data_IF_586903767486
#
_entry.id   IF_586903767486
#
_cell.length_a   1.000
_cell.length_b   1.000
_cell.length_c   1.000
_cell.angle_alpha   90.00
_cell.angle_beta   90.00
_cell.angle_gamma   90.00
#
_symmetry.space_group_name_H-M   'P 1'
#
loop_
_entity.id
_entity.type
_entity.pdbx_description
1 polymer ?
#
# COMPACT_ATOMS: atom_id res chain seq x y z
N UNK A 1 3.94 50.81 -12.72
CA UNK A 1 4.05 49.55 -13.12
C UNK A 1 4.30 48.77 -11.72
N UNK A 2 4.80 49.70 -10.61
CA UNK A 2 5.02 49.31 -9.44
C UNK A 2 6.20 47.84 -9.53
N UNK A 3 6.72 47.75 -10.33
CA UNK A 3 8.24 47.18 -11.28
C UNK A 3 9.28 47.65 -10.52
N UNK A 4 10.01 46.88 -9.78
CA UNK A 4 11.55 47.29 -9.26
C UNK A 4 12.49 47.47 -10.52
N UNK A 5 13.48 48.29 -10.39
CA UNK A 5 14.28 48.80 -11.46
C UNK A 5 15.83 48.31 -10.72
N UNK A 6 16.57 47.74 -11.09
CA UNK A 6 18.12 47.68 -11.51
C UNK A 6 18.50 48.04 -12.80
N UNK A 7 19.75 49.32 -12.00
CA UNK A 7 20.18 50.33 -13.38
C UNK A 7 21.33 50.20 -12.97
N UNK A 8 21.85 50.21 -13.97
CA UNK A 8 23.63 49.53 -14.44
C UNK A 8 24.49 50.50 -15.41
N UNK A 9 25.32 51.00 -14.59
CA UNK A 9 26.14 52.19 -15.08
C UNK A 9 27.37 51.20 -16.04
N UNK A 10 27.05 51.33 -17.18
CA UNK A 10 28.05 50.73 -18.29
C UNK A 10 29.93 51.35 -18.47
N UNK A 11 30.99 50.45 -17.46
CA UNK A 11 31.83 50.73 -17.54
C UNK A 11 32.77 50.18 -18.57
N UNK A 12 34.09 51.06 -18.98
CA UNK A 12 35.03 50.26 -19.57
C UNK A 12 36.43 51.00 -19.75
N UNK A 13 37.37 51.15 -20.72
CA UNK A 13 38.84 51.37 -20.77
C UNK A 13 38.58 53.10 -20.53
N UNK A 14 37.56 53.96 -21.13
CA UNK A 14 37.07 55.15 -21.45
C UNK A 14 37.10 55.67 -20.02
N UNK A 15 37.56 56.58 -19.44
CA UNK A 15 37.56 57.07 -17.97
C UNK A 15 36.63 58.44 -18.02
N UNK A 16 36.32 58.94 -19.04
CA UNK A 16 35.66 60.53 -19.45
C UNK A 16 34.24 59.33 -19.65
N UNK A 17 33.85 58.40 -20.57
CA UNK A 17 32.63 57.77 -20.44
C UNK A 17 32.16 56.86 -19.33
N UNK A 18 32.83 56.56 -18.38
CA UNK A 18 32.51 56.17 -16.84
C UNK A 18 31.99 57.32 -16.33
N UNK A 19 32.72 58.25 -16.43
CA UNK A 19 32.76 59.59 -15.12
C UNK A 19 30.94 60.08 -15.23
N UNK A 20 30.82 59.70 -16.91
CA UNK A 20 29.37 60.37 -17.24
C UNK A 20 28.26 59.30 -17.26
N UNK A 21 28.72 57.87 -16.86
CA UNK A 21 27.81 56.76 -16.60
C UNK A 21 27.42 56.61 -15.06
N UNK A 22 28.52 57.02 -14.71
CA UNK A 22 28.41 56.60 -12.76
C UNK A 22 27.59 58.09 -12.67
N UNK A 23 27.94 59.41 -12.84
CA UNK A 23 27.03 60.55 -12.69
C UNK A 23 25.86 60.42 -12.98
N UNK A 24 24.78 59.67 -13.70
CA UNK A 24 24.12 59.78 -14.22
C UNK A 24 23.05 58.48 -13.37
N UNK A 25 23.86 57.55 -13.03
CA UNK A 25 23.15 56.95 -12.43
C UNK A 25 23.08 57.18 -10.85
N UNK A 26 24.22 58.17 -10.39
CA UNK A 26 23.80 58.79 -8.70
C UNK A 26 22.27 59.58 -9.56
N UNK A 27 22.45 60.07 -10.44
CA UNK A 27 21.10 61.54 -10.56
C UNK A 27 19.94 60.78 -10.82
N UNK A 28 20.04 59.46 -11.20
CA UNK A 28 18.45 58.71 -11.51
C UNK A 28 18.55 58.09 -9.87
N UNK A 29 19.12 57.55 -9.24
CA UNK A 29 19.31 57.05 -8.00
C UNK A 29 18.29 57.95 -6.88
N UNK A 30 19.04 59.43 -7.17
CA UNK A 30 18.28 60.59 -6.09
C UNK A 30 17.09 60.86 -6.42
N UNK A 31 16.64 60.93 -8.19
CA UNK A 31 15.56 60.16 -8.71
C UNK A 31 14.52 59.97 -8.19
N UNK A 32 15.03 58.64 -7.29
CA UNK A 32 14.02 57.30 -6.99
C UNK A 32 13.81 56.65 -7.88
N UNK A 33 14.56 56.67 -9.07
CA UNK A 33 14.12 55.18 -10.34
C UNK A 33 14.74 54.03 -10.59
N UNK A 34 15.88 54.26 -8.89
CA UNK A 34 16.95 52.53 -8.89
C UNK A 34 16.45 52.24 -7.66
N UNK A 35 16.09 50.52 -7.38
CA UNK A 35 15.97 49.82 -6.28
C UNK A 35 17.64 49.69 -6.33
N UNK A 36 18.27 48.74 -7.26
CA UNK A 36 19.22 48.26 -7.02
C UNK A 36 20.53 49.06 -8.50
N UNK A 37 21.38 49.45 -7.76
CA UNK A 37 22.29 50.22 -8.32
C UNK A 37 23.63 49.54 -8.97
N UNK A 38 23.92 48.97 -10.22
CA UNK A 38 24.51 48.48 -10.54
C UNK A 38 26.03 49.25 -11.86
N UNK A 39 27.20 48.76 -10.66
CA UNK A 39 28.85 49.58 -11.12
C UNK A 39 29.54 49.20 -11.98
N UNK A 40 29.23 48.73 -13.06
CA UNK A 40 30.14 47.76 -14.27
C UNK A 40 28.97 46.55 -14.25
N UNK A 41 29.35 46.30 -15.31
CA UNK A 41 28.41 44.59 -15.79
C UNK A 41 29.86 44.14 -16.73
N UNK A 42 30.57 42.87 -15.95
CA UNK A 42 31.48 41.86 -16.55
C UNK A 42 32.56 42.72 -16.73
N UNK A 43 33.03 43.98 -16.00
CA UNK A 43 34.44 44.82 -16.19
C UNK A 43 35.56 44.25 -15.60
N UNK A 44 35.62 43.36 -14.74
CA UNK A 44 36.39 42.76 -14.57
C UNK A 44 36.82 41.47 -15.72
N UNK A 45 35.77 40.84 -16.41
CA UNK A 45 36.14 39.66 -17.06
C UNK A 45 36.78 40.44 -18.51
N UNK A 46 36.09 41.82 -18.80
CA UNK A 46 36.64 42.77 -20.05
C UNK A 46 38.18 43.41 -19.79
N UNK A 47 38.67 42.88 -18.54
CA UNK A 47 39.85 43.77 -17.80
C UNK A 47 39.69 45.29 -18.50
N UNK A 48 38.41 45.70 -18.49
CA UNK A 48 38.26 47.46 -18.52
C UNK A 48 38.69 48.09 -17.67
N UNK A 49 38.86 47.46 -16.21
CA UNK A 49 39.28 48.60 -15.04
C UNK A 49 39.70 47.58 -14.90
N UNK A 50 41.07 48.11 -13.56
CA UNK A 50 41.64 47.24 -12.37
C UNK A 50 40.68 47.06 -11.30
N UNK A 51 40.94 46.01 -10.52
CA UNK A 51 40.24 45.80 -8.76
C UNK A 51 39.85 46.76 -8.09
N UNK A 52 41.42 48.06 -8.15
CA UNK A 52 41.07 49.10 -7.52
C UNK A 52 40.22 50.11 -7.87
N UNK A 53 40.21 50.53 -8.97
CA UNK A 53 39.48 51.30 -9.98
C UNK A 53 37.72 50.78 -9.57
N UNK A 54 37.70 49.94 -9.85
CA UNK A 54 36.17 49.14 -9.88
C UNK A 54 35.98 49.23 -8.01
N UNK A 55 36.38 49.19 -7.17
CA UNK A 55 36.36 49.35 -5.80
C UNK A 55 36.04 50.84 -5.83
N UNK A 56 37.15 52.07 -6.04
CA UNK A 56 36.50 53.63 -6.46
C UNK A 56 35.52 54.04 -6.57
N UNK A 57 35.09 53.62 -8.04
CA UNK A 57 33.65 53.29 -8.84
C UNK A 57 32.65 53.14 -7.26
N UNK A 58 32.58 51.83 -6.91
CA UNK A 58 31.75 51.35 -6.11
C UNK A 58 31.31 51.75 -4.75
N UNK A 59 32.65 52.70 -4.38
CA UNK A 59 32.37 53.25 -3.15
C UNK A 59 32.04 54.71 -2.98
N UNK A 60 31.91 55.49 -4.65
CA UNK A 60 32.03 56.68 -4.89
C UNK A 60 30.43 56.83 -5.01
N UNK A 61 29.91 55.84 -5.45
CA UNK A 61 28.05 55.04 -6.02
C UNK A 61 27.64 55.28 -4.41
N UNK A 62 28.12 54.34 -4.08
CA UNK A 62 27.54 54.28 -2.19
C UNK A 62 27.60 54.87 -1.32
N UNK A 63 28.42 56.16 -1.29
CA UNK A 63 28.45 57.39 -0.77
C UNK A 63 27.10 58.35 -1.35
N UNK A 64 27.08 58.33 -2.77
CA UNK A 64 26.25 59.49 -3.52
C UNK A 64 24.65 58.89 -3.73
N UNK A 65 24.29 58.21 -3.51
CA UNK A 65 22.90 57.42 -3.58
C UNK A 65 22.20 57.16 -2.35
N UNK A 66 20.91 57.59 -2.77
CA UNK A 66 19.88 57.32 -1.57
C UNK A 66 20.14 56.66 -0.32
N UNK A 67 19.94 56.25 0.83
CA UNK A 67 19.73 55.24 2.18
C UNK A 67 18.49 54.52 1.61
N UNK A 68 19.07 52.99 1.34
CA UNK A 68 18.16 51.86 0.77
C UNK A 68 18.44 51.96 -0.83
N UNK A 69 18.98 51.88 -0.80
CA UNK A 69 19.51 51.92 -2.47
C UNK A 69 20.73 51.35 -2.34
N UNK A 70 21.04 49.91 -2.37
CA UNK A 70 21.84 48.89 -2.41
C UNK A 70 22.35 48.74 -3.62
N UNK A 71 24.02 48.66 -3.50
CA UNK A 71 24.90 48.96 -4.76
C UNK A 71 25.73 47.95 -4.75
N UNK A 72 25.89 47.28 -5.99
CA UNK A 72 26.62 46.17 -6.25
C UNK A 72 27.25 46.61 -7.57
N UNK A 73 28.29 45.39 -8.42
CA UNK A 73 28.43 44.77 -9.28
C UNK A 73 28.16 43.81 -9.69
N UNK A 74 28.04 43.89 -11.32
CA UNK A 74 28.17 42.52 -12.04
C UNK A 74 28.79 42.18 -12.71
N UNK A 75 29.15 40.43 -12.51
CA UNK A 75 30.33 39.79 -13.28
C UNK A 75 30.06 38.49 -13.22
N UNK A 76 31.18 37.34 -13.64
CA UNK A 76 31.05 36.20 -13.59
C UNK A 76 31.55 35.50 -12.11
N UNK A 77 31.17 34.19 -12.20
CA UNK A 77 30.98 34.00 -11.12
C UNK A 77 32.34 33.50 -10.67
N UNK A 78 33.23 33.67 -11.54
CA UNK A 78 34.71 33.04 -11.36
C UNK A 78 35.58 33.92 -10.86
N UNK A 79 35.66 35.37 -11.59
CA UNK A 79 35.97 37.03 -11.04
C UNK A 79 35.43 37.12 -10.20
N UNK A 80 34.10 37.17 -10.21
CA UNK A 80 33.91 37.33 -8.55
C UNK A 80 34.49 36.88 -7.27
N UNK A 81 34.99 35.60 -7.38
CA UNK A 81 35.62 34.78 -6.40
C UNK A 81 36.89 34.72 -6.41
N UNK A 82 37.46 35.61 -7.57
CA UNK A 82 39.00 36.05 -7.76
C UNK A 82 39.67 37.20 -6.92
N UNK A 83 38.03 38.12 -6.96
CA UNK A 83 38.52 39.54 -6.20
C UNK A 83 37.32 39.74 -5.51
N UNK A 84 37.87 38.84 -4.33
CA UNK A 84 36.76 39.37 -3.05
C UNK A 84 36.80 40.62 -2.08
N UNK A 85 37.92 40.97 -2.67
CA UNK A 85 37.67 43.04 -2.03
C UNK A 85 36.50 43.88 -2.81
N UNK A 86 36.67 43.10 -4.06
CA UNK A 86 35.55 43.65 -4.92
C UNK A 86 33.62 43.67 -4.29
N UNK A 87 33.49 41.75 -4.35
CA UNK A 87 32.68 41.48 -3.29
C UNK A 87 32.28 42.17 -1.87
N UNK A 88 33.45 42.55 -1.39
CA UNK A 88 33.29 43.21 0.12
C UNK A 88 33.04 44.55 0.21
N UNK A 89 32.95 45.54 -0.94
CA UNK A 89 32.36 46.41 -1.48
C UNK A 89 31.08 46.71 -1.58
N UNK A 90 30.40 45.61 -2.26
CA UNK A 90 29.05 45.50 -2.69
C UNK A 90 28.15 45.26 -1.59
N UNK A 91 27.03 45.70 -2.25
CA UNK A 91 25.79 45.49 -0.52
C UNK A 91 25.53 44.14 -0.80
N UNK A 92 25.31 43.83 -1.99
CA UNK A 92 24.45 42.15 -2.70
C UNK A 92 25.64 41.92 -3.50
N UNK A 93 25.42 40.34 -4.30
CA UNK A 93 26.61 39.94 -4.65
C UNK A 93 25.72 39.39 -5.88
N UNK A 94 25.85 40.02 -7.19
CA UNK A 94 25.61 39.63 -8.69
C UNK A 94 26.47 38.74 -9.62
N UNK A 95 25.71 37.86 -9.57
CA UNK A 95 26.82 36.93 -10.78
C UNK A 95 26.15 36.30 -12.22
N UNK A 96 26.95 36.76 -12.94
CA UNK A 96 26.43 36.25 -14.50
C UNK A 96 26.75 34.61 -14.55
N UNK A 97 25.93 34.15 -15.11
CA UNK A 97 26.22 32.46 -15.09
C UNK A 97 25.76 31.81 -15.95
N UNK A 98 26.31 31.35 -17.10
CA UNK A 98 25.57 30.37 -18.45
C UNK A 98 26.41 29.20 -18.54
N UNK A 99 25.89 28.69 -18.22
CA UNK A 99 26.24 27.02 -18.50
C UNK A 99 26.64 26.30 -19.91
N UNK A 100 26.09 27.16 -20.65
CA UNK A 100 25.71 27.40 -22.06
C UNK A 100 26.99 27.56 -22.39
N UNK A 101 27.76 29.00 -22.28
CA UNK A 101 28.81 29.07 -22.73
C UNK A 101 30.25 28.27 -22.24
N UNK A 102 29.74 27.05 -21.24
CA UNK A 102 31.01 26.44 -20.82
C UNK A 102 30.75 25.15 -21.32
N UNK A 103 29.70 25.07 -22.48
CA UNK A 103 29.80 23.70 -22.81
C UNK A 103 29.09 22.55 -22.11
N UNK A 104 28.49 23.08 -21.04
CA UNK A 104 27.43 22.24 -20.11
C UNK A 104 26.01 21.88 -20.81
N UNK A 105 25.70 20.60 -20.95
CA UNK A 105 25.08 19.70 -21.39
C UNK A 105 23.74 20.17 -20.59
N UNK A 106 22.58 20.37 -21.01
CA UNK A 106 21.34 20.65 -20.60
C UNK A 106 20.87 19.88 -18.94
N UNK A 107 20.82 18.55 -19.22
CA UNK A 107 20.91 17.74 -18.02
C UNK A 107 21.71 17.93 -16.56
N UNK A 108 22.99 19.04 -16.84
CA UNK A 108 24.22 19.03 -16.09
C UNK A 108 23.66 20.76 -15.71
N UNK A 109 23.09 20.91 -16.26
CA UNK A 109 23.39 22.72 -16.09
C UNK A 109 22.84 23.30 -15.06
N UNK A 110 22.09 22.80 -14.37
CA UNK A 110 21.33 23.03 -13.38
C UNK A 110 22.00 22.81 -11.73
N UNK A 111 22.51 21.64 -11.84
CA UNK A 111 23.71 21.20 -10.98
C UNK A 111 24.96 22.22 -10.29
N UNK A 112 25.35 22.95 -11.92
CA UNK A 112 26.28 23.91 -12.17
C UNK A 112 25.28 24.89 -11.72
N UNK A 113 24.56 25.59 -11.35
CA UNK A 113 24.10 26.50 -11.17
C UNK A 113 23.44 26.49 -9.09
N UNK A 114 23.16 25.33 -8.72
CA UNK A 114 23.11 25.02 -7.45
C UNK A 114 24.33 25.18 -6.71
N UNK A 115 25.50 24.29 -7.32
CA UNK A 115 26.74 24.73 -6.58
C UNK A 115 27.67 25.76 -6.43
N UNK A 116 27.23 26.60 -7.67
CA UNK A 116 27.81 27.93 -7.71
C UNK A 116 27.22 28.64 -7.13
N UNK A 117 26.17 28.81 -6.72
CA UNK A 117 25.28 29.80 -5.75
C UNK A 117 25.24 29.45 -4.55
N UNK A 118 25.29 28.23 -4.12
CA UNK A 118 25.89 27.65 -2.41
C UNK A 118 27.31 27.73 -2.30
N UNK A 119 28.19 27.99 -3.41
CA UNK A 119 29.81 28.52 -3.12
C UNK A 119 29.65 29.63 -3.20
N UNK A 120 28.81 30.57 -3.68
CA UNK A 120 28.85 32.06 -3.01
C UNK A 120 28.17 31.99 -2.39
N UNK A 121 27.43 31.93 -1.45
CA UNK A 121 26.78 31.92 -0.57
C UNK A 121 27.53 31.68 0.60
N UNK A 122 28.71 30.66 0.51
CA UNK A 122 29.32 30.38 1.38
C UNK A 122 30.70 31.12 1.62
N UNK A 123 31.06 31.94 0.92
CA UNK A 123 32.06 32.89 0.94
C UNK A 123 31.86 34.53 1.03
N UNK A 124 30.19 34.83 1.18
CA UNK A 124 30.05 36.02 0.69
C UNK A 124 29.64 36.38 2.54
N UNK A 125 29.39 37.05 3.40
CA UNK A 125 29.31 37.77 4.61
C UNK A 125 28.36 37.68 5.31
N UNK A 126 27.20 36.98 4.68
CA UNK A 126 25.76 37.03 4.85
C UNK A 126 25.12 38.04 3.53
N UNK A 127 25.94 38.01 2.77
CA UNK A 127 25.34 39.32 1.93
C UNK A 127 24.50 37.94 0.79
N UNK A 128 23.28 39.03 0.14
CA UNK A 128 22.22 38.37 -0.55
C UNK A 128 23.09 38.04 -1.72
N UNK A 129 22.48 37.14 -2.30
CA UNK A 129 22.88 37.02 -4.05
C UNK A 129 22.01 36.53 -4.63
N UNK A 130 22.24 37.51 -5.32
CA UNK A 130 21.68 37.21 -7.16
C UNK A 130 21.97 36.71 -8.23
N UNK A 131 21.59 35.78 -8.56
CA UNK A 131 21.91 35.61 -10.06
C UNK A 131 21.41 36.38 -10.87
N UNK A 132 22.41 37.15 -11.73
CA UNK A 132 22.20 38.67 -12.34
C UNK A 132 21.68 38.37 -13.71
N UNK A 133 22.43 37.33 -14.12
CA UNK A 133 22.35 36.67 -15.47
C UNK A 133 22.42 35.65 -16.24
N UNK A 134 21.54 34.49 -16.29
CA UNK A 134 21.86 33.46 -16.73
C UNK A 134 20.53 33.57 -18.10
N UNK A 135 20.62 32.26 -19.00
CA UNK A 135 19.76 31.63 -19.83
C UNK A 135 20.16 30.20 -20.50
N UNK A 136 19.45 30.23 -21.66
CA UNK A 136 19.37 28.91 -23.11
C UNK A 136 18.83 29.63 -24.00
N UNK A 137 20.18 29.62 -24.99
CA UNK A 137 19.85 30.61 -26.47
C UNK A 137 18.99 29.22 -27.40
N UNK A 138 17.70 29.31 -27.58
CA UNK A 138 17.09 28.55 -28.27
C UNK A 138 17.17 28.18 -29.99
N UNK A 139 18.26 28.99 -30.57
CA UNK A 139 18.99 28.43 -31.29
C UNK A 139 20.33 28.88 -31.69
N UNK A 140 20.85 28.62 -32.44
CA UNK A 140 22.46 28.91 -32.93
C UNK A 140 23.38 27.63 -32.88
N UNK A 141 24.84 28.42 -32.80
CA UNK A 141 25.89 27.22 -32.74
C UNK A 141 25.90 26.46 -31.12
N UNK A 142 26.28 24.80 -31.49
CA UNK A 142 26.82 24.15 -30.33
C UNK A 142 28.19 24.52 -29.32
N UNK A 143 27.57 24.45 -28.71
CA UNK A 143 29.20 24.90 -28.01
C UNK A 143 29.51 23.69 -26.89
N UNK A 144 30.24 23.20 -27.02
CA UNK A 144 30.55 21.49 -26.04
C UNK A 144 29.73 20.69 -26.05
N UNK A 145 29.37 20.44 -25.45
CA UNK A 145 27.91 19.73 -25.13
C UNK A 145 26.16 20.44 -24.82
N UNK A 146 26.31 21.57 -25.45
CA UNK A 146 25.66 22.64 -24.83
C UNK A 146 25.26 23.20 -26.38
N UNK A 147 23.75 22.02 -26.64
CA UNK A 147 23.41 22.42 -27.93
C UNK A 147 21.53 23.75 -27.75
N UNK A 148 21.89 24.81 -28.35
CA UNK A 148 20.56 25.39 -28.80
C UNK A 148 19.54 25.02 -29.18
N UNK A 149 18.38 24.57 -28.45
CA UNK A 149 17.38 24.15 -29.28
C UNK A 149 15.65 25.09 -28.35
N UNK A 150 14.82 25.25 -29.18
CA UNK A 150 13.34 25.74 -28.12
C UNK A 150 13.24 24.50 -27.30
N UNK A 151 13.31 23.74 -27.08
CA UNK A 151 13.23 22.70 -26.07
C UNK A 151 14.19 22.73 -25.04
N UNK A 152 15.65 23.25 -25.52
CA UNK A 152 16.43 22.87 -24.37
C UNK A 152 16.54 24.60 -23.40
N UNK A 153 16.20 25.50 -24.51
CA UNK A 153 15.66 26.64 -24.11
C UNK A 153 14.64 26.53 -23.07
N UNK A 154 13.08 25.97 -23.18
CA UNK A 154 12.50 26.26 -22.59
C UNK A 154 12.46 24.94 -21.34
N UNK A 155 13.66 24.23 -21.11
CA UNK A 155 13.65 23.34 -20.68
C UNK A 155 14.78 23.86 -19.45
N UNK A 156 15.61 24.81 -19.79
CA UNK A 156 16.44 25.53 -18.53
C UNK A 156 15.68 26.35 -18.33
N UNK A 157 15.20 27.34 -18.97
CA UNK A 157 13.92 28.27 -18.15
C UNK A 157 13.51 27.53 -17.11
N UNK A 158 12.50 26.66 -17.21
CA UNK A 158 11.69 25.88 -16.52
C UNK A 158 12.34 25.56 -14.90
N UNK A 159 13.42 24.84 -15.33
CA UNK A 159 14.33 24.18 -14.27
C UNK A 159 14.80 24.84 -13.00
N UNK A 160 15.47 25.94 -14.48
CA UNK A 160 16.09 27.43 -13.07
C UNK A 160 15.04 28.13 -12.71
N UNK A 161 14.00 28.80 -13.49
CA UNK A 161 13.15 29.59 -12.71
C UNK A 161 12.25 28.88 -11.31
N UNK A 162 11.85 26.92 -11.35
CA UNK A 162 11.62 26.21 -10.39
C UNK A 162 12.81 26.29 -9.28
N UNK A 163 13.81 25.95 -9.77
CA UNK A 163 15.20 25.82 -8.45
C UNK A 163 15.04 27.51 -7.89
N UNK A 164 15.47 28.46 -8.20
CA UNK A 164 15.31 29.79 -8.26
C UNK A 164 13.70 29.95 -7.25
N UNK A 165 12.34 29.64 -7.49
CA UNK A 165 11.25 30.02 -6.68
C UNK A 165 11.46 29.06 -5.09
N UNK A 166 11.87 27.75 -5.23
CA UNK A 166 11.85 26.32 -4.28
C UNK A 166 12.70 27.27 -3.77
N UNK A 167 13.88 28.14 -3.79
CA UNK A 167 14.61 28.39 -2.62
C UNK A 167 14.51 30.00 -2.73
N UNK A 168 13.92 30.57 -3.01
CA UNK A 168 13.62 31.78 -2.40
C UNK A 168 14.72 32.42 -3.23
N UNK A 169 15.44 32.44 -4.50
CA UNK A 169 16.55 32.88 -4.56
C UNK A 169 16.27 34.13 -5.57
N UNK A 170 16.86 35.00 -5.51
CA UNK A 170 16.07 36.38 -6.46
C UNK A 170 17.44 36.37 -7.80
N UNK A 171 16.57 36.60 -8.86
CA UNK A 171 17.24 36.49 -9.83
C UNK A 171 17.07 37.63 -11.25
N UNK A 172 17.70 37.53 -12.22
CA UNK A 172 17.14 38.12 -13.76
C UNK A 172 17.30 37.40 -14.95
N UNK A 173 16.39 37.04 -15.26
CA UNK A 173 16.58 35.62 -16.55
C UNK A 173 16.83 36.49 -17.52
N UNK A 174 18.02 36.21 -18.22
CA UNK A 174 18.49 36.58 -19.36
C UNK A 174 17.39 35.56 -20.77
N UNK A 175 16.67 36.38 -21.43
CA UNK A 175 16.27 37.67 -21.34
C UNK A 175 14.46 37.90 -21.90
N UNK A 176 14.38 39.04 -21.97
CA UNK A 176 13.04 39.36 -22.16
C UNK A 176 12.73 39.29 -23.76
N UNK A 177 13.31 39.51 -24.82
CA UNK A 177 12.40 39.21 -26.14
C UNK A 177 14.15 38.68 -26.91
N UNK A 178 13.75 38.51 -27.87
CA UNK A 178 15.06 37.82 -29.02
C UNK A 178 15.33 39.11 -29.46
N UNK A 179 16.42 39.37 -29.23
CA UNK A 179 17.50 41.04 -29.41
C UNK A 179 18.13 40.62 -30.93
N UNK A 180 17.87 40.80 -32.24
CA UNK A 180 18.44 40.01 -33.34
C UNK A 180 19.50 41.08 -33.48
N UNK A 181 20.07 42.45 -32.99
CA UNK A 181 21.44 42.67 -33.04
C UNK A 181 22.27 42.30 -32.57
N UNK A 182 22.49 41.14 -31.53
CA UNK A 182 23.38 40.54 -30.41
C UNK A 182 23.99 39.36 -32.14
N UNK A 183 23.31 39.18 -33.01
CA UNK A 183 24.01 38.06 -33.53
C UNK A 183 25.04 38.93 -34.19
N UNK A 184 25.72 39.94 -35.01
CA UNK A 184 26.39 40.47 -35.22
C UNK A 184 27.72 39.92 -34.15
N UNK A 185 28.12 40.40 -33.23
CA UNK A 185 28.82 39.93 -31.83
C UNK A 185 29.02 38.76 -31.29
N UNK A 186 28.06 38.38 -30.67
CA UNK A 186 27.74 36.43 -30.32
C UNK A 186 27.01 35.64 -30.84
N UNK A 187 27.75 35.80 -32.58
CA UNK A 187 27.45 35.16 -33.51
C UNK A 187 25.53 34.60 -33.38
N UNK A 188 25.01 33.44 -34.14
CA UNK A 188 23.46 33.39 -34.46
C UNK A 188 23.18 32.87 -33.22
N UNK A 189 23.51 33.02 -31.97
CA UNK A 189 23.07 32.60 -30.98
C UNK A 189 22.51 33.56 -30.16
N UNK A 190 23.09 34.64 -30.12
CA UNK A 190 22.92 35.99 -29.45
C UNK A 190 20.84 36.30 -29.84
N UNK A 191 20.81 36.54 -31.32
CA UNK A 191 19.56 36.94 -31.52
C UNK A 191 18.74 35.87 -30.61
N UNK A 192 18.78 34.68 -29.64
CA UNK A 192 17.72 33.92 -29.51
C UNK A 192 17.70 33.29 -27.94
N UNK A 193 18.07 34.01 -27.10
CA UNK A 193 17.80 34.16 -25.52
C UNK A 193 16.66 34.37 -24.99
N UNK A 194 15.72 34.98 -25.69
CA UNK A 194 14.22 35.78 -25.18
C UNK A 194 13.16 34.41 -24.94
N UNK A 195 12.59 34.99 -24.03
CA UNK A 195 11.24 33.89 -23.34
C UNK A 195 10.25 34.36 -24.48
N UNK A 196 10.03 35.52 -24.44
CA UNK A 196 9.69 36.15 -25.91
C UNK A 196 10.14 35.99 -26.63
N UNK A 197 9.82 36.25 -28.11
CA UNK A 197 10.35 36.18 -29.50
C UNK A 197 10.45 37.72 -29.97
N UNK A 198 10.74 38.32 -30.99
CA UNK A 198 11.23 39.67 -31.20
C UNK A 198 9.86 39.83 -31.34
N UNK A 199 8.55 39.29 -31.90
CA UNK A 199 7.30 40.45 -31.95
C UNK A 199 6.44 39.94 -30.88
N UNK A 200 6.72 39.69 -29.88
CA UNK A 200 6.40 39.67 -28.49
C UNK A 200 5.46 38.40 -27.93
N UNK A 201 5.61 37.23 -28.99
CA UNK A 201 4.87 36.40 -28.82
C UNK A 201 5.80 35.70 -27.73
N UNK A 202 5.05 34.34 -26.36
CA UNK A 202 6.16 33.70 -25.90
C UNK A 202 6.50 32.54 -26.56
N UNK A 203 7.53 32.27 -26.65
CA UNK A 203 8.53 31.16 -26.82
C UNK A 203 7.72 29.81 -26.53
N UNK A 204 7.98 28.82 -27.40
CA UNK A 204 7.11 27.47 -27.08
C UNK A 204 7.89 26.67 -25.48
N UNK A 205 7.05 26.29 -24.79
CA UNK A 205 7.30 25.47 -23.67
C UNK A 205 7.53 26.75 -22.27
N UNK A 206 8.08 27.85 -22.92
CA UNK A 206 8.20 28.89 -21.78
C UNK A 206 7.24 29.29 -20.81
N UNK A 207 5.59 29.17 -21.16
CA UNK A 207 4.39 28.81 -20.25
C UNK A 207 4.44 28.31 -19.37
N UNK A 208 5.40 27.04 -19.04
CA UNK A 208 5.21 25.85 -18.19
C UNK A 208 5.46 26.08 -16.94
N UNK A 209 6.14 27.41 -16.58
CA UNK A 209 6.39 27.83 -15.11
C UNK A 209 4.97 28.50 -14.72
N UNK A 210 4.60 28.50 -15.35
CA UNK A 210 2.89 30.11 -15.29
C UNK A 210 1.83 28.61 -14.51
N UNK A 211 1.62 27.41 -15.31
CA UNK A 211 0.57 26.48 -15.21
C UNK A 211 0.92 25.93 -13.73
N UNK A 212 -0.03 25.99 -13.16
CA UNK A 212 0.13 25.18 -11.89
C UNK A 212 -0.33 23.71 -12.14
N UNK A 213 0.10 22.65 -11.09
CA UNK A 213 0.53 21.06 -11.80
C UNK A 213 -0.93 20.60 -11.67
N UNK A 214 -1.30 19.73 -12.10
CA UNK A 214 -2.45 19.01 -12.56
C UNK A 214 -2.37 17.47 -11.68
N UNK A 215 -2.41 17.10 -11.02
CA UNK A 215 -2.38 15.95 -10.15
C UNK A 215 -3.08 14.64 -10.13
N UNK A 216 -2.73 13.57 -10.85
CA UNK A 216 -3.21 12.62 -11.12
C UNK A 216 -1.91 11.39 -11.46
N UNK A 217 -2.90 9.81 -11.11
CA UNK A 217 -2.49 9.00 -10.54
C UNK A 217 -2.93 7.88 -10.93
N UNK A 218 -1.72 6.46 -10.18
CA UNK A 218 -2.37 5.01 -11.04
C UNK A 218 -2.12 4.34 -9.82
N UNK A 219 -2.86 3.17 -9.42
CA UNK A 219 -2.15 2.55 -8.14
C UNK A 219 -2.25 0.82 -9.22
N UNK A 220 -1.74 0.05 -8.76
CA UNK A 220 -1.55 -1.13 -9.36
C UNK A 220 -1.02 -2.30 -8.51
N UNK A 221 -1.54 -3.74 -8.02
CA UNK A 221 -2.95 -3.60 -8.10
C UNK A 221 -3.92 -2.46 -7.16
N UNK A 222 -5.21 -2.96 -7.29
CA UNK A 222 -5.98 -1.95 -6.57
C UNK A 222 -7.11 -2.94 -5.29
N UNK A 223 -6.83 -4.12 -5.41
CA UNK A 223 -7.06 -4.86 -4.52
C UNK A 223 -6.31 -5.89 -4.33
N UNK A 224 -6.44 -7.13 -3.36
CA UNK A 224 -5.44 -8.23 -2.99
C UNK A 224 -5.91 -8.72 -1.73
N UNK A 225 -5.00 -9.38 -0.96
CA UNK A 225 -5.01 -10.23 0.30
C UNK A 225 -3.60 -9.45 0.83
N UNK A 226 -4.04 -9.08 2.45
CA UNK A 226 -2.62 -9.00 3.36
C UNK A 226 -1.68 -9.96 2.89
N UNK A 227 -0.47 -9.51 2.84
CA UNK A 227 0.39 -8.20 2.74
C UNK A 227 0.33 -7.97 0.78
N UNK A 228 -0.49 -6.65 0.71
CA UNK A 228 -0.72 -5.87 -0.51
C UNK A 228 -0.19 -5.28 -0.97
N UNK A 229 1.20 -5.61 -1.63
CA UNK A 229 2.22 -4.40 -2.35
C UNK A 229 1.37 -3.79 -4.13
N UNK A 230 1.68 -2.37 -3.61
CA UNK A 230 0.94 -2.15 -4.92
C UNK A 230 2.00 -0.62 -5.15
N UNK A 231 2.10 -1.16 -6.95
CA UNK A 231 2.96 0.04 -7.52
C UNK A 231 2.28 1.40 -7.62
N UNK A 232 2.32 2.67 -6.90
CA UNK A 232 1.48 3.67 -7.93
C UNK A 232 2.88 4.18 -8.75
N UNK A 233 1.57 5.06 -9.70
CA UNK A 233 2.75 6.10 -10.83
C UNK A 233 1.98 7.06 -11.06
N UNK A 234 2.46 8.16 -10.76
CA UNK A 234 2.79 9.42 -11.14
C UNK A 234 2.04 9.71 -12.78
N UNK A 235 0.97 10.63 -12.52
CA UNK A 235 0.34 10.82 -14.18
C UNK A 235 -0.51 12.51 -14.25
N UNK A 236 0.27 13.35 -13.49
CA UNK A 236 0.09 14.65 -12.97
C UNK A 236 0.68 15.37 -14.63
N UNK A 237 0.06 16.42 -15.19
CA UNK A 237 0.40 17.00 -16.09
C UNK A 237 0.86 19.01 -15.19
N UNK A 238 1.40 19.63 -16.14
CA UNK A 238 2.01 20.68 -16.16
C UNK A 238 3.47 20.41 -15.67
N UNK A 239 3.83 19.67 -15.68
CA UNK A 239 5.46 19.48 -14.97
C UNK A 239 5.79 19.64 -13.69
N UNK A 240 5.31 18.38 -12.82
CA UNK A 240 5.82 18.56 -11.29
C UNK A 240 7.12 18.40 -10.95
N UNK A 241 7.31 19.17 -10.22
CA UNK A 241 8.98 18.81 -9.55
C UNK A 241 9.08 18.43 -8.44
N UNK A 242 7.81 18.24 -7.93
CA UNK A 242 7.98 17.29 -6.40
C UNK A 242 6.53 16.64 -6.00
N UNK A 243 6.73 15.74 -5.49
CA UNK A 243 5.66 14.92 -4.65
C UNK A 243 5.62 14.60 -3.11
N UNK A 244 3.76 14.22 -2.82
CA UNK A 244 3.78 13.90 -1.36
C UNK A 244 2.53 13.15 -1.73
N UNK A 245 3.02 11.64 -1.54
CA UNK A 245 1.60 10.53 -1.56
C UNK A 245 1.54 10.37 0.16
N UNK A 246 -0.14 10.61 0.04
CA UNK A 246 -0.63 9.18 1.17
C UNK A 246 -1.32 8.30 1.27
N UNK A 247 -1.07 7.23 2.07
CA UNK A 247 -1.59 5.95 1.32
C UNK A 247 -2.50 6.11 2.16
N UNK A 248 -3.37 6.49 3.09
CA UNK A 248 -4.28 6.47 4.05
C UNK A 248 -4.07 5.24 5.23
N UNK A 249 -3.02 4.81 5.27
CA UNK A 249 -2.68 4.02 6.19
C UNK A 249 -1.30 4.84 7.39
N UNK A 250 -1.61 6.07 7.06
CA UNK A 250 -0.68 7.04 8.54
C UNK A 250 1.02 7.13 7.71
N UNK A 251 1.36 6.44 6.57
CA UNK A 251 2.20 6.65 5.55
C UNK A 251 2.46 7.19 4.45
N UNK A 252 3.58 8.14 4.05
CA UNK A 252 3.80 8.91 3.16
C UNK A 252 5.07 8.24 1.97
N UNK A 253 5.29 8.79 1.22
CA UNK A 253 6.26 8.97 -0.11
C UNK A 253 6.62 10.58 -1.42
N UNK A 254 7.69 11.00 -1.37
CA UNK A 254 8.08 12.19 -2.14
C UNK A 254 8.53 11.35 -2.87
N UNK A 255 8.75 9.94 -3.21
CA UNK A 255 9.06 10.21 -4.69
C UNK A 255 8.05 9.76 -5.66
N UNK A 256 8.19 10.44 -6.68
CA UNK A 256 7.55 10.85 -8.31
C UNK A 256 6.43 9.34 -8.32
N UNK A 257 7.34 7.84 -8.11
CA UNK A 257 6.44 6.60 -8.52
C UNK A 257 6.87 6.13 -7.22
N UNK A 258 6.27 5.41 -6.38
CA UNK A 258 6.06 5.21 -5.46
C UNK A 258 6.17 3.50 -5.09
N UNK A 259 6.40 2.60 -4.64
CA UNK A 259 5.41 1.34 -4.07
C UNK A 259 5.11 1.03 -2.90
N UNK A 260 4.40 0.83 -2.01
CA UNK A 260 3.47 0.61 -0.94
C UNK A 260 3.24 -0.69 -0.31
N UNK A 261 3.21 -1.05 0.71
CA UNK A 261 2.97 -2.05 0.90
C UNK A 261 2.07 -2.37 2.32
N UNK A 262 0.69 -2.50 2.10
CA UNK A 262 -0.36 -2.91 3.01
C UNK A 262 -0.48 -4.51 3.89
N UNK A 263 0.00 -3.83 5.10
CA UNK A 263 -0.55 -5.08 6.36
C UNK A 263 -1.34 -5.42 7.12
N UNK A 264 -2.15 -4.47 7.14
CA UNK A 264 -3.70 -4.75 7.84
C UNK A 264 -5.13 -4.79 6.47
N UNK A 265 -5.38 -5.79 6.67
CA UNK A 265 -7.17 -5.33 6.00
C UNK A 265 -7.62 -4.02 5.97
N UNK A 266 -8.48 -3.81 5.23
CA UNK A 266 -8.76 -2.24 5.22
C UNK A 266 -9.31 -1.48 3.42
N UNK A 267 -9.84 -1.07 3.72
CA UNK A 267 -9.67 0.41 2.23
C UNK A 267 -9.29 1.10 2.64
N UNK A 268 -8.27 1.84 1.78
CA UNK A 268 -7.86 3.04 2.13
C UNK A 268 -7.40 3.84 0.84
N UNK A 269 -8.19 5.29 1.21
CA UNK A 269 -7.68 6.58 0.64
C UNK A 269 -6.27 6.85 0.18
N UNK A 270 -6.11 6.93 -0.88
CA UNK A 270 -4.77 7.60 -1.31
C UNK A 270 -5.14 8.82 -1.76
N UNK A 271 -4.08 9.60 -1.54
CA UNK A 271 -3.61 11.01 -2.06
C UNK A 271 -2.34 11.69 -2.80
N UNK A 272 -2.07 12.46 -3.98
CA UNK A 272 -1.18 12.95 -4.04
C UNK A 272 -0.97 14.13 -4.15
N UNK A 273 -0.15 15.22 -3.54
CA UNK A 273 -0.15 16.69 -3.91
C UNK A 273 1.52 16.69 -4.81
N UNK A 274 1.05 17.74 -5.81
CA UNK A 274 2.28 18.18 -6.38
C UNK A 274 2.22 19.27 -6.36
N UNK A 275 3.67 19.76 -6.65
CA UNK A 275 3.77 20.99 -6.53
C UNK A 275 5.50 21.06 -7.58
N UNK A 276 4.29 22.38 -8.54
CA UNK A 276 5.87 23.15 -9.34
C UNK A 276 5.55 25.09 -9.12
N UNK A 277 6.64 25.55 -9.62
CA UNK A 277 7.44 26.77 -9.70
C UNK A 277 5.74 27.59 -9.48
N UNK A 278 4.40 27.33 -10.41
CA UNK A 278 3.81 28.04 -10.53
C UNK A 278 2.47 27.74 -8.93
N UNK A 279 2.79 26.51 -8.40
CA UNK A 279 1.72 26.22 -7.30
C UNK A 279 1.72 25.02 -6.85
N UNK A 280 0.97 24.64 -6.46
CA UNK A 280 0.52 23.07 -5.78
C UNK A 280 -0.57 22.92 -6.22
N UNK A 281 -1.40 21.17 -6.17
CA UNK A 281 -2.48 20.68 -6.50
C UNK A 281 -2.40 19.38 -5.80
N UNK A 282 -3.58 19.00 -5.39
CA UNK A 282 -3.57 17.66 -4.98
C UNK A 282 -5.16 17.01 -5.64
N UNK A 283 -5.07 15.38 -5.95
CA UNK A 283 -5.77 14.88 -5.97
C UNK A 283 -6.07 13.45 -4.87
N UNK A 284 -6.82 12.89 -4.56
CA UNK A 284 -7.62 12.58 -3.87
C UNK A 284 -8.57 11.22 -4.06
N UNK A 285 -8.11 10.06 -4.23
CA UNK A 285 -9.43 9.05 -4.36
C UNK A 285 -9.77 8.35 -3.24
N UNK A 286 -11.06 8.31 -3.04
CA UNK A 286 -11.86 7.64 -1.78
C UNK A 286 -11.64 6.30 -2.00
N UNK A 287 -11.27 5.32 -0.76
CA UNK A 287 -11.40 3.57 -1.18
C UNK A 287 -10.65 2.88 -2.22
N UNK A 288 -9.34 3.94 -2.42
CA UNK A 288 -8.79 3.69 -4.16
C UNK A 288 -8.21 2.49 -3.58
N UNK A 289 -7.61 1.94 -2.20
CA UNK A 289 -7.23 0.35 -2.43
C UNK A 289 -7.85 -0.46 -1.50
N UNK A 290 -8.17 -1.64 -1.86
CA UNK A 290 -9.17 -2.67 -0.86
C UNK A 290 -7.92 -3.87 -0.71
N UNK A 291 -7.91 -3.96 0.78
CA UNK A 291 -7.22 -4.78 0.94
C UNK A 291 -8.07 -6.02 1.91
N UNK A 292 -7.46 -7.11 1.45
CA UNK A 292 -8.39 -8.53 2.16
C UNK A 292 -7.61 -9.32 3.25
N UNK A 293 -7.97 -9.90 4.12
CA UNK A 293 -7.19 -11.03 5.33
C UNK A 293 -6.74 -12.00 4.17
N UNK A 294 -5.81 -12.87 4.07
CA UNK A 294 -5.71 -14.09 3.71
C UNK A 294 -6.60 -15.06 3.95
N UNK A 295 -7.23 -15.63 3.24
CA UNK A 295 -8.01 -16.88 3.23
C UNK A 295 -7.29 -18.15 3.99
N UNK A 296 -8.01 -18.51 5.38
CA UNK A 296 -6.68 -19.22 6.46
C UNK A 296 -7.29 -20.78 5.93
N UNK A 297 -6.56 -22.06 5.92
CA UNK A 297 -6.12 -23.20 5.69
C UNK A 297 -7.63 -23.69 6.40
N UNK A 298 -8.56 -24.96 6.09
CA UNK A 298 -9.80 -25.10 7.17
C UNK A 298 -8.93 -26.03 8.29
N UNK A 299 -9.51 -26.49 9.41
CA UNK A 299 -9.00 -27.11 10.52
C UNK A 299 -10.00 -27.94 10.51
N UNK A 300 -9.56 -29.55 9.91
CA UNK A 300 -10.55 -30.94 10.13
C UNK A 300 -11.06 -31.23 11.66
N UNK A 301 -12.33 -31.13 11.44
CA UNK A 301 -12.78 -31.31 12.90
C UNK A 301 -13.98 -32.03 12.81
N UNK A 302 -14.59 -33.43 13.48
CA UNK A 302 -15.60 -33.86 13.32
C UNK A 302 -16.39 -34.50 14.73
N UNK A 303 -17.66 -35.18 14.86
CA UNK A 303 -17.56 -36.14 15.87
C UNK A 303 -18.99 -37.09 15.36
N UNK A 304 -19.24 -38.70 16.09
CA UNK A 304 -20.16 -39.07 15.95
C UNK A 304 -20.75 -39.70 16.74
N UNK A 305 -22.19 -40.31 16.42
CA UNK A 305 -23.22 -41.14 17.54
C UNK A 305 -24.47 -41.92 16.65
N UNK A 306 -24.34 -43.06 17.47
CA UNK A 306 -23.25 -43.65 18.33
C UNK A 306 -21.90 -44.43 17.83
N UNK A 307 -20.92 -44.28 18.37
CA UNK A 307 -19.77 -44.90 18.06
C UNK A 307 -19.59 -46.61 18.61
N UNK A 308 -20.46 -47.19 18.89
CA UNK A 308 -20.50 -48.51 19.13
C UNK A 308 -21.82 -48.95 19.23
N UNK A 309 -21.90 -50.48 18.70
CA UNK A 309 -23.73 -51.11 18.60
C UNK A 309 -23.48 -52.40 17.98
N UNK A 310 -24.70 -52.75 17.73
CA UNK A 310 -24.42 -54.15 16.59
C UNK A 310 -24.64 -53.81 15.40
N UNK A 311 -24.29 -54.94 14.23
CA UNK A 311 -24.73 -54.27 12.85
C UNK A 311 -25.92 -55.15 12.53
N UNK A 312 -26.71 -54.49 12.23
CA UNK A 312 -26.11 -53.41 10.86
C UNK A 312 -26.58 -51.97 12.19
N UNK A 313 -25.44 -50.94 12.25
CA UNK A 313 -25.05 -49.93 13.10
C UNK A 313 -25.50 -48.92 12.03
N UNK A 314 -26.31 -47.78 12.37
CA UNK A 314 -26.51 -46.65 11.65
C UNK A 314 -25.91 -45.61 12.76
N UNK A 315 -25.09 -45.15 12.14
CA UNK A 315 -24.04 -44.13 12.75
C UNK A 315 -24.29 -42.68 11.91
N UNK A 316 -24.77 -41.48 12.93
CA UNK A 316 -24.84 -39.70 12.55
C UNK A 316 -23.84 -39.11 12.80
N UNK A 317 -22.72 -38.82 11.67
CA UNK A 317 -21.12 -38.03 11.71
C UNK A 317 -21.99 -36.61 11.57
N UNK A 318 -20.93 -35.68 12.03
CA UNK A 318 -21.16 -34.08 12.30
C UNK A 318 -19.97 -33.64 12.02
N UNK A 319 -20.03 -32.98 11.36
CA UNK A 319 -18.90 -31.68 10.85
C UNK A 319 -18.75 -30.62 11.63
N UNK A 320 -17.64 -30.40 13.00
CA UNK A 320 -17.01 -29.35 13.35
C UNK A 320 -15.81 -28.72 12.88
N UNK A 321 -15.37 -28.53 11.48
CA UNK A 321 -14.53 -28.02 11.32
C UNK A 321 -14.49 -26.67 11.15
N UNK A 322 -13.30 -25.92 11.22
CA UNK A 322 -12.82 -24.62 11.67
C UNK A 322 -12.58 -23.65 10.44
N UNK A 323 -12.75 -22.77 9.97
CA UNK A 323 -11.92 -21.88 9.04
C UNK A 323 -13.14 -21.87 7.52
N UNK A 324 -14.35 -21.74 7.45
CA UNK A 324 -15.06 -21.86 6.62
C UNK A 324 -14.86 -22.71 5.29
N UNK A 325 -14.78 -24.31 5.72
CA UNK A 325 -14.65 -25.41 4.31
C UNK A 325 -15.70 -25.26 3.37
N UNK A 326 -15.56 -25.31 2.30
CA UNK A 326 -16.76 -25.33 0.88
C UNK A 326 -16.61 -27.00 0.35
N UNK A 327 -15.56 -27.97 1.43
CA UNK A 327 -15.88 -29.26 0.44
C UNK A 327 -15.64 -30.08 1.18
N UNK A 328 -15.72 -31.23 1.52
CA UNK A 328 -15.85 -32.61 2.65
C UNK A 328 -16.00 -33.96 1.42
N UNK A 329 -14.61 -34.55 2.28
CA UNK A 329 -14.40 -36.02 1.88
C UNK A 329 -14.31 -36.83 2.90
N UNK A 330 -15.10 -37.77 2.93
CA UNK A 330 -15.28 -39.04 4.13
C UNK A 330 -14.85 -40.09 3.99
N UNK A 331 -14.16 -40.74 4.66
CA UNK A 331 -13.73 -42.39 4.21
C UNK A 331 -14.45 -42.84 5.02
N UNK A 332 -15.15 -44.10 5.32
CA UNK A 332 -15.67 -44.34 6.64
C UNK A 332 -15.31 -46.23 7.46
N UNK A 333 -13.75 -45.99 6.49
CA UNK A 333 -12.94 -47.07 6.85
C UNK A 333 -13.66 -48.70 6.33
N UNK A 334 -14.33 -48.65 5.45
CA UNK A 334 -14.54 -49.70 5.06
C UNK A 334 -14.46 -49.98 2.99
N UNK A 335 -13.81 -48.81 2.71
CA UNK A 335 -14.07 -48.83 1.25
C UNK A 335 -14.85 -47.87 0.52
N UNK A 336 -16.01 -47.32 1.51
CA UNK A 336 -16.98 -46.03 1.07
C UNK A 336 -16.69 -44.68 1.83
N UNK A 337 -17.68 -44.04 0.74
CA UNK A 337 -17.22 -42.78 0.42
C UNK A 337 -17.88 -41.24 1.02
N UNK A 338 -18.19 -40.18 1.46
CA UNK A 338 -19.38 -39.01 1.36
C UNK A 338 -18.89 -38.23 0.89
N UNK A 339 -19.57 -36.83 0.32
CA UNK A 339 -18.92 -35.52 -0.32
C UNK A 339 -20.00 -34.34 0.86
N UNK A 340 -20.92 -35.06 1.29
CA UNK A 340 -21.97 -34.70 2.35
C UNK A 340 -21.15 -34.12 3.48
N UNK A 341 -21.54 -33.01 3.47
CA UNK A 341 -21.05 -32.07 5.03
C UNK A 341 -21.07 -32.99 6.61
N UNK A 342 -22.09 -33.27 6.53
CA UNK A 342 -22.96 -34.84 8.17
C UNK A 342 -23.74 -35.38 7.37
N UNK A 343 -23.15 -36.56 7.02
CA UNK A 343 -23.60 -37.85 6.80
C UNK A 343 -24.68 -38.51 7.56
N UNK A 344 -25.20 -39.21 7.33
CA UNK A 344 -25.69 -40.56 7.80
C UNK A 344 -25.01 -41.64 7.20
N UNK A 345 -24.58 -42.75 8.19
CA UNK A 345 -23.88 -43.93 6.95
C UNK A 345 -24.16 -45.20 7.99
N UNK A 346 -24.44 -46.51 7.72
CA UNK A 346 -24.77 -47.83 8.19
C UNK A 346 -24.10 -48.57 8.18
N UNK A 347 -23.26 -49.26 8.86
CA UNK A 347 -22.20 -50.19 8.49
C UNK A 347 -22.76 -51.77 9.44
N UNK A 348 -22.69 -52.39 8.18
CA UNK A 348 -23.57 -53.62 7.55
C UNK A 348 -23.08 -54.91 8.59
N UNK A 349 -21.51 -54.67 8.63
CA UNK A 349 -20.83 -56.04 9.16
C UNK A 349 -20.03 -55.19 10.59
N UNK A 350 -19.68 -56.45 10.92
CA UNK A 350 -19.25 -56.34 12.60
C UNK A 350 -17.59 -55.87 12.15
N UNK A 351 -16.93 -55.25 12.96
CA UNK A 351 -15.97 -54.51 12.66
C UNK A 351 -15.24 -53.45 13.29
N UNK A 352 -14.20 -53.32 13.75
CA UNK A 352 -13.38 -51.63 14.14
C UNK A 352 -13.32 -50.42 12.81
N UNK A 353 -13.72 -49.39 12.72
CA UNK A 353 -13.67 -49.01 11.17
C UNK A 353 -12.94 -47.40 11.54
N UNK A 354 -12.03 -47.14 11.26
CA UNK A 354 -11.30 -45.77 11.25
C UNK A 354 -11.59 -44.46 9.84
N UNK A 355 -12.30 -43.67 10.65
CA UNK A 355 -13.24 -42.95 10.23
C UNK A 355 -11.81 -41.92 9.92
N UNK A 356 -12.43 -41.11 8.49
CA UNK A 356 -11.22 -39.87 7.99
C UNK A 356 -12.01 -38.63 7.19
N UNK A 357 -11.85 -37.61 7.88
CA UNK A 357 -12.74 -36.57 6.75
C UNK A 357 -11.34 -35.47 6.32
N UNK A 358 -11.95 -35.10 5.14
CA UNK A 358 -10.72 -34.45 4.72
C UNK A 358 -11.48 -32.96 4.14
N UNK A 359 -11.48 -31.78 4.43
CA UNK A 359 -11.92 -30.60 4.33
C UNK A 359 -11.20 -29.63 3.63
N UNK A 360 -11.70 -28.44 2.37
CA UNK A 360 -10.94 -27.80 1.44
C UNK A 360 -11.60 -26.66 1.48
N UNK A 361 -10.83 -25.62 1.55
CA UNK A 361 -11.65 -23.98 0.87
C UNK A 361 -10.32 -23.58 -0.21
N UNK A 362 -10.30 -22.13 0.10
CA UNK A 362 -9.54 -21.61 -1.01
C UNK A 362 -8.07 -21.77 -0.75
N UNK A 363 -7.63 -21.37 0.55
CA UNK A 363 -6.59 -21.81 0.92
C UNK A 363 -5.79 -22.95 1.49
N UNK A 364 -6.68 -23.78 0.63
CA UNK A 364 -5.84 -25.44 0.95
C UNK A 364 -7.20 -26.58 1.62
N UNK A 365 -6.39 -27.35 1.72
CA UNK A 365 -7.12 -28.53 2.96
C UNK A 365 -6.49 -28.78 3.80
N UNK A 366 -7.75 -29.61 4.92
CA UNK A 366 -7.12 -30.43 6.05
C UNK A 366 -7.60 -31.22 6.42
N UNK A 367 -7.05 -32.84 6.83
CA UNK A 367 -7.62 -33.92 7.55
C UNK A 367 -7.46 -34.31 8.44
N UNK A 368 -8.12 -35.09 9.17
CA UNK A 368 -8.18 -35.85 10.41
C UNK A 368 -8.67 -36.91 10.90
N UNK A 369 -8.14 -37.80 11.31
CA UNK A 369 -8.32 -39.28 11.03
C UNK A 369 -8.29 -39.63 12.92
N UNK A 370 -9.65 -40.79 12.82
CA UNK A 370 -9.96 -41.06 14.45
C UNK A 370 -9.83 -42.46 13.98
N UNK A 371 -8.64 -43.41 14.39
CA UNK A 371 -8.81 -45.09 14.69
C UNK A 371 -9.47 -45.80 14.71
N UNK A 372 -10.46 -47.00 14.63
CA UNK A 372 -11.10 -47.35 14.98
C UNK A 372 -11.83 -47.12 16.03
N UNK A 373 -12.78 -45.62 15.47
CA UNK A 373 -13.69 -44.25 16.11
C UNK A 373 -14.91 -45.53 16.18
N UNK A 374 -15.70 -46.40 15.16
CA UNK A 374 -16.82 -47.09 15.01
C UNK A 374 -16.43 -48.54 15.41
N UNK A 375 -17.10 -49.05 16.22
CA UNK A 375 -17.19 -50.35 17.04
C UNK A 375 -18.37 -51.32 16.27
N UNK A 376 -18.51 -52.01 15.62
CA UNK A 376 -19.60 -52.80 15.15
C UNK A 376 -19.38 -54.13 15.98
N UNK A 377 -20.17 -54.72 16.29
CA UNK A 377 -19.99 -56.39 16.90
C UNK A 377 -21.06 -56.47 16.25
N UNK A 378 -21.07 -58.17 16.18
CA UNK A 378 -21.42 -59.11 15.93
C UNK A 378 -22.35 -59.82 16.51
N UNK A 379 -23.67 -59.18 15.86
CA UNK A 379 -24.84 -59.90 16.44
C UNK A 379 -24.90 -61.40 16.62
N UNK A 380 -25.59 -62.26 17.79
CA UNK A 380 -25.52 -63.33 17.80
C UNK A 380 -26.80 -63.88 18.62
N UNK A 381 -27.12 -65.04 17.92
CA UNK A 381 -28.50 -65.89 18.53
C UNK A 381 -29.15 -65.12 20.26
N UNK A 382 -29.87 -64.96 20.51
CA UNK A 382 -29.81 -64.69 21.86
C UNK A 382 -29.84 -65.59 22.84
N UNK A 383 -29.40 -65.58 24.06
CA UNK A 383 -29.69 -66.65 25.02
C UNK A 383 -30.90 -66.38 25.85
N UNK A 384 -31.76 -67.08 25.73
CA UNK A 384 -33.01 -67.01 26.87
C UNK A 384 -32.65 -67.30 28.49
N UNK A 385 -32.78 -65.61 29.01
CA UNK A 385 -32.79 -66.42 30.85
C UNK A 385 -33.67 -65.34 31.52
N UNK A 386 -33.96 -65.51 32.65
CA UNK A 386 -35.20 -64.95 33.19
C UNK A 386 -34.95 -65.25 34.82
N UNK A 387 -35.53 -64.62 35.44
CA UNK A 387 -35.63 -64.34 37.06
C UNK A 387 -37.53 -63.87 37.50
N UNK A 388 -37.94 -64.66 38.00
CA UNK A 388 -38.84 -64.19 38.58
C UNK A 388 -39.05 -63.77 40.08
N UNK A 389 -40.55 -63.41 40.99
CA UNK A 389 -40.54 -62.87 42.14
C UNK A 389 -41.72 -62.86 42.32
N UNK A 390 -42.78 -63.27 43.48
CA UNK A 390 -42.13 -64.36 44.52
C UNK A 390 -42.06 -65.58 43.25
N UNK A 391 -41.30 -66.52 43.85
CA UNK A 391 -41.70 -68.02 43.07
C UNK A 391 -42.66 -68.73 43.76
N UNK A 392 -43.04 -68.70 44.99
CA UNK A 392 -44.25 -69.50 45.75
C UNK A 392 -45.20 -68.48 46.70
N UNK A 393 -46.27 -68.18 46.99
CA UNK A 393 -47.00 -68.04 47.63
C UNK A 393 -48.74 -68.71 47.79
N UNK A 394 -49.53 -67.67 48.91
CA UNK A 394 -50.39 -67.75 48.26
C UNK A 394 -51.59 -67.41 47.26
N UNK A 395 -52.68 -68.26 46.98
CA UNK A 395 -53.81 -68.05 45.71
C UNK A 395 -54.37 -66.58 46.10
N UNK A 396 -54.58 -66.03 45.30
CA UNK A 396 -53.96 -65.57 44.31
C UNK A 396 -52.66 -64.70 44.19
N UNK A 397 -51.80 -65.30 43.42
CA UNK A 397 -50.35 -64.80 43.16
C UNK A 397 -49.98 -64.06 42.51
N UNK A 398 -49.01 -63.00 42.50
CA UNK A 398 -48.90 -61.76 41.24
C UNK A 398 -47.31 -62.15 41.48
N UNK A 399 -46.58 -62.19 39.98
CA UNK A 399 -45.68 -62.61 39.95
C UNK A 399 -44.88 -61.69 38.84
N UNK A 400 -43.96 -61.10 39.31
CA UNK A 400 -42.93 -59.99 38.54
C UNK A 400 -42.25 -61.20 37.66
N UNK A 401 -42.05 -61.40 36.28
CA UNK A 401 -40.95 -61.75 35.34
C UNK A 401 -39.87 -60.75 34.76
N UNK A 402 -38.81 -61.08 35.21
CA UNK A 402 -37.83 -60.17 34.47
C UNK A 402 -36.82 -60.97 33.21
N UNK A 403 -36.81 -60.22 31.90
CA UNK A 403 -36.16 -60.87 31.25
C UNK A 403 -34.28 -60.70 31.57
N UNK A 404 -33.66 -61.69 31.59
CA UNK A 404 -32.26 -61.75 31.79
C UNK A 404 -31.31 -62.25 30.67
N UNK A 405 -32.06 -61.94 29.55
CA UNK A 405 -31.58 -62.97 28.03
C UNK A 405 -30.41 -61.95 27.01
N UNK A 406 -29.03 -62.85 27.00
CA UNK A 406 -28.41 -61.97 26.25
C UNK A 406 -28.37 -61.84 25.21
N UNK A 407 -27.30 -61.21 23.91
CA UNK A 407 -27.34 -61.11 22.69
C UNK A 407 -28.47 -60.07 22.40
N UNK A 408 -28.93 -59.11 22.70
CA UNK A 408 -29.72 -58.02 22.14
C UNK A 408 -30.87 -58.52 21.45
N UNK A 409 -32.13 -59.46 22.63
CA UNK A 409 -33.00 -59.92 22.24
C UNK A 409 -33.95 -58.62 21.01
N UNK A 410 -35.12 -58.67 20.55
CA UNK A 410 -35.91 -57.79 20.42
C UNK A 410 -37.48 -58.02 20.24
N UNK A 411 -37.95 -59.29 20.49
CA UNK A 411 -39.02 -60.06 21.27
C UNK A 411 -38.85 -60.59 22.18
N UNK A 412 -40.09 -61.02 22.74
CA UNK A 412 -40.09 -61.70 24.15
C UNK A 412 -41.57 -62.59 23.79
N UNK A 413 -41.54 -64.19 24.54
CA UNK A 413 -42.71 -64.47 24.54
C UNK A 413 -42.41 -65.86 25.70
N UNK A 414 -43.22 -65.51 26.35
CA UNK A 414 -43.10 -65.95 27.74
C UNK A 414 -44.49 -66.80 28.28
N UNK A 415 -44.42 -68.01 28.41
CA UNK A 415 -45.26 -68.75 29.20
C UNK A 415 -45.44 -69.15 30.27
N UNK A 416 -46.77 -69.00 31.35
CA UNK A 416 -46.84 -69.00 32.39
C UNK A 416 -47.50 -70.16 33.25
N UNK A 417 -47.23 -71.33 32.19
CA UNK A 417 -47.85 -72.88 32.06
C UNK A 417 -48.87 -73.15 32.68
N UNK A 418 -49.77 -71.98 32.68
CA UNK A 418 -51.99 -71.94 33.19
C UNK A 418 -52.17 -71.80 31.91
N UNK A 419 -51.77 -71.74 30.80
CA UNK A 419 -52.35 -71.62 29.53
C UNK A 419 -52.20 -70.40 28.91
N UNK A 420 -52.35 -69.37 29.83
CA UNK A 420 -51.88 -67.50 29.55
C UNK A 420 -50.30 -67.42 29.07
N UNK A 421 -50.59 -66.80 27.82
CA UNK A 421 -48.78 -65.86 27.58
C UNK A 421 -48.44 -64.11 27.67
N UNK A 422 -47.73 -63.85 27.34
CA UNK A 422 -47.01 -62.22 27.28
C UNK A 422 -45.53 -62.47 26.26
N UNK A 423 -46.21 -60.82 25.57
CA UNK A 423 -44.78 -60.34 24.72
C UNK A 423 -44.20 -59.17 25.58
N UNK A 424 -44.96 -59.36 26.32
CA UNK A 424 -43.99 -58.21 27.14
C UNK A 424 -42.48 -58.37 27.35
N UNK A 425 -41.66 -57.87 27.69
CA UNK A 425 -40.55 -57.62 28.27
C UNK A 425 -40.38 -58.12 29.81
N UNK A 426 -40.77 -57.27 30.57
CA UNK A 426 -40.86 -57.60 31.88
C UNK A 426 -42.14 -57.56 32.26
N UNK A 427 -43.32 -59.08 32.15
CA UNK A 427 -44.38 -59.12 32.83
C UNK A 427 -44.59 -59.13 33.98
N UNK A 428 -46.03 -58.85 34.46
CA UNK A 428 -46.52 -59.43 36.14
C UNK A 428 -47.67 -60.08 35.67
N UNK A 429 -47.27 -60.87 36.19
CA UNK A 429 -48.85 -62.78 35.50
C UNK A 429 -49.31 -62.93 37.04
N UNK A 430 -50.59 -63.34 36.91
CA UNK A 430 -51.59 -63.38 38.54
C UNK A 430 -51.56 -65.02 38.29
N UNK A 431 -51.47 -65.74 39.27
CA UNK A 431 -52.07 -67.11 38.76
C UNK A 431 -53.02 -67.18 39.56
N UNK A 432 -54.46 -67.35 39.87
CA UNK A 432 -55.77 -67.35 40.20
C UNK A 432 -55.75 -69.00 40.64
N UNK A 433 -55.00 -70.18 40.71
CA UNK A 433 -55.52 -71.45 40.90
C UNK A 433 -53.94 -72.01 41.49
N UNK A 434 -54.30 -73.09 42.45
CA UNK A 434 -53.31 -73.61 43.17
C UNK A 434 -52.36 -74.57 42.11
N UNK A 435 -51.12 -74.71 41.87
CA UNK A 435 -50.12 -75.66 41.64
C UNK A 435 -48.96 -75.25 41.24
N UNK A 436 -48.22 -76.13 40.66
CA UNK A 436 -46.80 -75.73 40.19
C UNK A 436 -46.48 -75.53 39.00
N UNK A 437 -46.40 -74.50 38.40
CA UNK A 437 -46.65 -74.19 37.12
C UNK A 437 -44.93 -74.31 36.38
N UNK A 438 -44.89 -74.46 35.05
CA UNK A 438 -43.45 -74.48 34.12
C UNK A 438 -43.58 -73.40 33.51
N UNK A 439 -42.49 -72.43 33.47
CA UNK A 439 -42.71 -71.50 32.94
C UNK A 439 -41.44 -71.24 31.55
N UNK A 440 -41.81 -70.88 30.59
CA UNK A 440 -40.66 -70.69 29.63
C UNK A 440 -40.82 -69.05 29.13
N UNK A 441 -39.29 -68.31 28.33
CA UNK A 441 -39.47 -68.07 27.90
C UNK A 441 -38.85 -67.55 26.58
N UNK A 442 -39.22 -67.82 25.85
CA UNK A 442 -38.82 -67.40 24.17
C UNK A 442 -38.35 -65.84 24.15
N UNK A 443 -36.94 -66.11 23.59
CA UNK A 443 -36.43 -64.55 23.15
C UNK A 443 -36.05 -64.57 21.31
N UNK A 444 -36.10 -63.53 20.73
CA UNK A 444 -35.85 -63.76 19.66
C UNK A 444 -35.09 -62.23 19.07
N UNK A 445 -33.65 -62.56 17.96
CA UNK A 445 -33.26 -61.46 17.40
C UNK A 445 -33.36 -61.89 15.76
N UNK A 446 -32.73 -60.62 15.16
CA UNK A 446 -32.72 -60.75 13.87
C UNK A 446 -31.74 -62.59 13.31
N UNK A 447 -30.65 -62.93 13.94
CA UNK A 447 -30.59 -64.03 14.36
C UNK A 447 -30.83 -65.50 14.55
N UNK A 448 -31.92 -65.43 15.29
CA UNK A 448 -32.70 -66.71 15.36
C UNK A 448 -33.27 -66.60 16.62
N UNK A 449 -33.39 -67.56 17.54
CA UNK A 449 -34.68 -67.75 18.81
C UNK A 449 -33.98 -68.81 19.35
N UNK A 450 -34.29 -68.79 21.05
CA UNK A 450 -33.64 -69.29 22.17
C UNK A 450 -35.03 -69.78 23.03
N UNK A 451 -35.26 -70.52 23.89
CA UNK A 451 -36.28 -70.52 24.49
C UNK A 451 -35.30 -71.12 25.92
N UNK A 452 -35.63 -70.62 27.15
CA UNK A 452 -35.62 -71.61 28.41
C UNK A 452 -36.39 -71.77 29.23
N UNK A 453 -36.89 -73.04 29.59
CA UNK A 453 -37.97 -73.70 30.27
C UNK A 453 -37.61 -74.11 31.93
N UNK A 454 -38.25 -73.61 32.64
CA UNK A 454 -37.61 -74.57 33.95
C UNK A 454 -38.98 -74.76 34.20
N UNK A 455 -39.36 -75.75 35.22
CA UNK A 455 -40.22 -76.82 35.41
C UNK A 455 -40.73 -76.30 36.87
N UNK A 456 -41.81 -76.57 37.50
CA UNK A 456 -42.18 -75.92 38.77
C UNK A 456 -41.66 -74.78 38.99
N UNK A 457 -41.38 -74.00 38.22
CA UNK A 457 -40.66 -72.83 38.70
C UNK A 457 -41.60 -71.64 39.52
N UNK A 458 -43.04 -71.68 39.64
CA UNK A 458 -43.60 -71.22 40.54
C UNK A 458 -44.64 -72.22 41.06
N UNK A 459 -45.02 -71.80 42.24
CA UNK A 459 -45.81 -72.75 43.42
C UNK A 459 -46.52 -71.79 43.78
N UNK A 460 -48.16 -72.22 43.39
CA UNK A 460 -49.03 -71.62 44.39
C UNK A 460 -49.58 -72.57 44.95
N UNK A 461 -50.00 -72.08 46.21
CA UNK A 461 -50.17 -72.84 47.70
C UNK A 461 -51.82 -72.39 48.04
N UNK A 462 -52.56 -73.34 49.11
CA UNK A 462 -53.48 -72.76 49.76
C UNK A 462 -53.10 -71.52 50.46
#
# INVERSE_FOLDING_TARGET
MGIKTAIGAWLSGDTEANERQISKLIDEAKAGNVDLAIVGSETLLRNDLSEDQLIEYIKRVKQSVPAGVNVTTADTYSELLAHPKVMDECDVIMYNSYPYWEGISIDKAMDLQDSRYKNLVNNVKNKPVIVSETGWPSAGNTIGNSVPSANNSATYFYYFVSWARNNSIQYFYFEAFDETWKSVNEGPQGAHWGVWDKDGNMKPGMEKVLKIPQASFSGSPISGNIPLKVQFTDKSANSPTSWKWSFGDGKSSTTKNSVHTYSKAGKYTVSLTVKNAAGTNTKTIKDYITVKTAPVKPVAAFSASPTSGYAPLKVKFTDKSANSPTSWKWTFGDGKTSTSKSPAYTYSKAGKYTVSLTVKNAAGSSSKTIKNYIVVNALKAPVASFYASPRSGKVPLNVQFTDKSSNSPTSWKWSFGDGTYSTAKNPVHKYSKIGKYTVSLTVKNAKGSNTKTISNYIIVKK
#
